data_IF_991306156843
#
_entry.id   IF_991306156843
#
_cell.length_a   1.000
_cell.length_b   1.000
_cell.length_c   1.000
_cell.angle_alpha   90.00
_cell.angle_beta   90.00
_cell.angle_gamma   90.00
#
_symmetry.space_group_name_H-M   'P 1'
#
loop_
_entity.id
_entity.type
_entity.pdbx_description
1 polymer ?
#
# COMPACT_ATOMS: atom_id res chain seq x y z
N UNK A 1 -6.24 15.75 2.76
CA UNK A 1 -5.71 14.56 3.53
C UNK A 1 -4.62 13.96 2.71
N UNK A 2 -3.11 13.77 3.16
CA UNK A 2 -1.75 13.46 2.74
C UNK A 2 -1.55 12.41 2.08
N UNK A 3 -0.78 11.92 1.03
CA UNK A 3 -0.45 10.48 0.79
C UNK A 3 -0.06 9.27 2.30
N UNK A 4 0.57 9.99 3.01
CA UNK A 4 0.97 9.00 4.51
C UNK A 4 -0.50 8.52 5.12
N UNK A 5 -1.58 9.67 5.46
CA UNK A 5 -2.80 9.41 5.94
C UNK A 5 -3.83 8.27 4.82
N UNK A 6 -3.44 8.00 3.74
CA UNK A 6 -4.22 7.59 2.55
C UNK A 6 -3.80 5.95 2.68
N UNK A 7 -2.61 6.10 2.40
CA UNK A 7 -1.90 5.02 3.00
C UNK A 7 -2.33 4.44 3.81
N UNK A 8 -2.17 5.12 5.29
CA UNK A 8 -2.56 4.26 6.40
C UNK A 8 -4.04 3.43 6.44
N UNK A 9 -5.28 4.57 5.75
CA UNK A 9 -6.33 4.02 5.79
C UNK A 9 -6.82 2.35 4.76
N UNK A 10 -6.05 2.38 3.53
CA UNK A 10 -5.40 1.11 2.95
C UNK A 10 -5.12 0.04 3.59
N UNK A 11 -4.03 0.55 4.49
CA UNK A 11 -3.19 -0.81 4.69
C UNK A 11 -4.19 -0.96 5.92
N UNK A 12 -4.54 -0.13 6.84
CA UNK A 12 -4.99 -0.80 7.99
C UNK A 12 -6.78 -1.18 8.01
N UNK A 13 -7.52 -0.70 7.00
CA UNK A 13 -9.10 -0.97 6.81
C UNK A 13 -9.55 -1.70 5.79
N UNK A 14 -8.42 -1.95 4.59
CA UNK A 14 -8.47 -2.91 3.50
C UNK A 14 -8.13 -3.99 3.96
N UNK A 15 -6.30 -3.93 4.33
CA UNK A 15 -5.26 -4.76 4.11
C UNK A 15 -5.25 -5.87 5.77
N UNK A 16 -5.89 -5.13 6.74
CA UNK A 16 -5.63 -4.89 8.23
C UNK A 16 -3.89 -5.29 8.59
N UNK A 17 -3.23 -4.24 8.06
CA UNK A 17 -1.57 -4.73 8.05
C UNK A 17 -1.31 -3.20 8.93
N UNK A 18 0.12 -3.61 9.18
CA UNK A 18 1.32 -2.34 10.10
C UNK A 18 1.17 -1.14 8.85
N UNK A 19 1.67 -0.14 9.52
CA UNK A 19 1.54 0.73 8.60
C UNK A 19 2.80 1.86 9.32
N UNK A 20 3.87 1.87 7.96
CA UNK A 20 5.43 2.70 8.29
C UNK A 20 6.33 1.93 8.99
N UNK A 21 6.25 0.64 8.70
CA UNK A 21 6.93 -0.55 8.96
C UNK A 21 8.78 -0.14 8.66
N UNK A 22 9.22 -0.11 10.01
CA UNK A 22 11.19 -0.09 9.79
C UNK A 22 11.52 -0.98 9.85
N UNK A 23 12.24 -1.10 8.90
CA UNK A 23 13.31 -2.25 8.45
C UNK A 23 14.47 -2.03 8.56
N UNK A 24 15.41 -2.36 9.35
CA UNK A 24 17.53 -2.37 9.30
C UNK A 24 17.73 -3.18 8.22
N UNK A 25 19.09 -2.50 7.68
CA UNK A 25 19.85 -3.22 6.39
C UNK A 25 21.21 -2.89 7.05
N UNK A 26 22.78 -3.87 6.68
CA UNK A 26 23.41 -3.36 7.16
C UNK A 26 24.50 -3.23 5.17
N UNK A 27 25.05 -1.89 5.66
CA UNK A 27 26.31 -1.76 4.32
C UNK A 27 27.48 -1.57 4.55
N UNK A 28 28.32 -2.47 4.70
CA UNK A 28 29.32 -2.93 5.16
C UNK A 28 29.57 -2.72 6.57
N UNK A 29 29.75 -1.92 7.34
CA UNK A 29 29.86 -1.23 8.65
C UNK A 29 28.70 -0.24 9.42
N UNK A 30 27.44 0.10 8.47
CA UNK A 30 26.69 0.71 8.72
C UNK A 30 25.69 0.93 8.30
N UNK A 31 24.70 1.08 9.32
CA UNK A 31 23.68 0.19 9.52
C UNK A 31 22.63 1.36 9.17
N UNK A 32 21.63 0.93 8.09
CA UNK A 32 20.64 1.81 7.73
C UNK A 32 19.45 1.46 7.76
N UNK A 33 18.45 1.89 7.46
CA UNK A 33 16.62 1.52 7.32
C UNK A 33 16.17 2.26 6.19
N UNK A 34 15.50 1.55 5.97
CA UNK A 34 13.90 1.77 5.31
C UNK A 34 12.68 1.24 5.74
N UNK A 35 11.75 2.20 5.10
CA UNK A 35 10.09 2.24 5.74
C UNK A 35 9.46 1.87 4.51
N UNK A 36 8.47 0.88 5.21
CA UNK A 36 7.62 0.27 3.95
C UNK A 36 6.36 1.02 4.69
N UNK A 37 5.84 1.39 3.65
CA UNK A 37 3.94 2.35 3.82
C UNK A 37 2.95 1.20 4.23
N UNK A 38 2.90 -0.07 3.59
CA UNK A 38 1.75 -0.73 4.61
C UNK A 38 2.56 -2.58 4.43
N UNK A 39 2.61 -2.96 5.39
CA UNK A 39 2.93 -4.43 6.20
C UNK A 39 2.11 -5.35 6.39
N UNK A 40 1.69 -6.86 5.80
CA UNK A 40 0.80 -7.66 6.09
C UNK A 40 1.99 -8.65 6.56
N UNK A 41 1.40 -9.99 6.70
CA UNK A 41 2.04 -11.77 6.87
C UNK A 41 2.37 -11.71 6.00
N UNK A 42 2.14 -11.73 4.39
CA UNK A 42 2.52 -12.21 3.23
C UNK A 42 3.12 -11.03 2.27
N UNK A 43 3.10 -9.66 2.83
CA UNK A 43 3.12 -8.75 1.68
C UNK A 43 3.87 -7.44 2.34
N UNK A 44 4.89 -7.08 1.50
CA UNK A 44 5.14 -5.45 1.91
C UNK A 44 4.42 -4.49 0.35
N UNK A 45 3.93 -3.40 0.70
CA UNK A 45 3.13 -2.51 -0.09
C UNK A 45 3.61 -1.36 -0.06
N UNK A 46 4.61 -1.05 -1.20
CA UNK A 46 4.43 1.14 -1.27
C UNK A 46 3.30 1.42 -1.78
N UNK A 47 3.00 2.78 -0.92
CA UNK A 47 1.78 2.99 -1.95
C UNK A 47 1.90 4.65 -2.07
N UNK A 48 2.09 4.55 -3.50
CA UNK A 48 1.94 5.91 -4.04
C UNK A 48 0.21 7.14 -4.37
N UNK A 49 0.74 8.17 -4.75
CA UNK A 49 0.23 9.08 -5.52
C UNK A 49 0.21 8.54 -7.14
N UNK A 50 -0.70 9.37 -8.23
CA UNK A 50 -0.97 9.52 -9.59
C UNK A 50 0.20 10.30 -10.15
N UNK A 51 1.90 10.30 -9.25
CA UNK A 51 2.42 11.38 -9.42
C UNK A 51 3.88 11.25 -9.69
N UNK A 52 5.23 12.03 -9.83
CA UNK A 52 6.22 10.91 -10.37
C UNK A 52 7.43 10.55 -9.34
N UNK A 53 6.99 11.22 -7.94
CA UNK A 53 7.62 10.82 -6.77
C UNK A 53 7.06 9.40 -6.35
N UNK A 54 6.49 8.44 -7.22
CA UNK A 54 6.16 6.75 -6.87
C UNK A 54 6.78 6.21 -8.08
N UNK A 55 7.57 7.09 -8.64
CA UNK A 55 8.23 6.13 -9.93
C UNK A 55 9.49 5.31 -9.20
N UNK A 56 9.57 5.60 -8.22
CA UNK A 56 11.21 4.52 -7.05
C UNK A 56 10.07 3.17 -6.36
N UNK A 57 8.57 3.30 -6.50
CA UNK A 57 7.82 2.37 -5.46
C UNK A 57 8.41 1.11 -6.02
N UNK A 58 8.54 0.52 -7.24
CA UNK A 58 9.14 -0.93 -7.81
C UNK A 58 10.51 -0.89 -7.22
N UNK A 59 11.01 0.17 -6.83
CA UNK A 59 12.55 -0.35 -6.32
C UNK A 59 12.60 -1.09 -5.27
N UNK A 60 11.59 -0.05 -4.18
CA UNK A 60 11.51 0.21 -2.75
C UNK A 60 10.33 -1.13 -2.09
N UNK A 61 10.00 -1.45 -2.57
CA UNK A 61 9.28 -2.52 -2.91
C UNK A 61 9.61 -4.28 -3.24
N UNK A 62 10.29 -4.26 -3.84
CA UNK A 62 11.36 -5.23 -4.43
C UNK A 62 12.57 -5.31 -3.12
N UNK A 63 13.32 -4.31 -2.94
CA UNK A 63 14.13 -4.48 -1.59
C UNK A 63 13.86 -4.36 -0.55
N UNK A 64 12.48 -4.05 -0.35
CA UNK A 64 11.49 -4.35 1.26
C UNK A 64 11.13 -5.93 1.06
N UNK A 65 10.82 -6.41 0.29
CA UNK A 65 10.51 -8.09 -0.20
C UNK A 65 11.83 -8.63 0.38
N UNK A 66 12.93 -8.40 -0.74
CA UNK A 66 14.25 -9.08 -0.18
C UNK A 66 14.77 -9.14 1.19
N UNK A 67 13.82 -8.00 1.91
CA UNK A 67 15.21 -7.97 3.22
C UNK A 67 13.90 -8.56 4.27
N UNK A 68 12.59 -8.82 4.05
CA UNK A 68 11.11 -9.38 4.81
C UNK A 68 10.79 -10.81 4.47
N UNK A 69 11.40 -11.22 3.13
CA UNK A 69 10.67 -12.50 2.42
C UNK A 69 9.75 -12.41 1.86
N UNK A 70 8.76 -11.60 2.10
CA UNK A 70 7.12 -11.29 1.87
C UNK A 70 6.89 -10.54 0.17
N UNK A 71 6.20 -10.94 -0.38
CA UNK A 71 5.69 -10.69 -1.78
C UNK A 71 5.31 -9.13 -1.70
N UNK A 72 6.39 -8.60 -3.01
CA UNK A 72 5.94 -7.05 -3.01
C UNK A 72 4.79 -6.43 -3.81
N UNK A 73 4.43 -5.81 -3.52
CA UNK A 73 3.12 -5.11 -4.11
C UNK A 73 3.30 -3.39 -4.10
N UNK A 74 2.87 -3.01 -4.91
CA UNK A 74 2.26 -1.22 -5.09
C UNK A 74 0.97 -0.89 -5.14
N UNK A 75 0.52 0.02 -4.50
CA UNK A 75 -1.16 0.50 -4.40
C UNK A 75 -0.38 1.86 -5.35
N UNK A 76 -1.42 2.45 -6.47
CA UNK A 76 -1.67 3.52 -6.55
C UNK A 76 -2.65 4.19 -6.49
N UNK A 77 -2.82 5.43 -5.77
CA UNK A 77 -4.64 6.22 -5.17
C UNK A 77 -4.14 7.00 -6.37
N UNK A 78 -5.48 7.04 -7.02
CA UNK A 78 -5.78 7.95 -8.11
C UNK A 78 -6.23 9.00 -7.60
N UNK A 79 -6.07 10.11 -8.03
CA UNK A 79 -6.22 11.45 -7.69
C UNK A 79 -7.30 12.32 -8.45
N UNK A 80 -7.41 11.57 -9.77
CA UNK A 80 -7.79 12.87 -11.00
C UNK A 80 -8.73 11.59 -12.27
N UNK A 81 -8.49 10.47 -11.41
CA UNK A 81 -9.85 9.77 -12.53
C UNK A 81 -9.08 9.26 -13.18
N UNK A 82 -7.79 9.36 -13.74
CA UNK A 82 -7.37 8.82 -15.17
C UNK A 82 -6.10 8.03 -15.03
N UNK A 83 -6.05 7.13 -15.59
CA UNK A 83 -4.85 6.57 -16.19
C UNK A 83 -3.43 7.59 -16.44
N UNK A 84 -2.65 8.01 -15.91
CA UNK A 84 -1.35 8.97 -16.37
C UNK A 84 -0.54 8.36 -17.06
N UNK A 85 0.69 9.17 -17.38
CA UNK A 85 1.74 8.85 -17.71
C UNK A 85 2.69 8.02 -16.17
N UNK A 86 2.11 8.27 -14.96
CA UNK A 86 3.29 7.49 -14.03
C UNK A 86 2.80 6.14 -14.11
N UNK A 87 1.40 6.01 -14.06
CA UNK A 87 0.86 4.93 -13.45
C UNK A 87 1.39 3.94 -14.64
N UNK A 88 0.81 4.37 -16.08
CA UNK A 88 1.06 3.60 -17.20
C UNK A 88 2.78 2.44 -16.73
N UNK A 89 3.73 3.78 -16.52
CA UNK A 89 5.25 3.49 -15.97
C UNK A 89 5.11 2.68 -15.32
N UNK A 90 4.62 2.49 -13.88
CA UNK A 90 4.97 1.86 -12.50
C UNK A 90 4.16 0.23 -12.75
N UNK A 91 3.04 0.10 -14.03
CA UNK A 91 2.50 -0.69 -13.90
C UNK A 91 3.31 -1.46 -14.59
N UNK A 92 3.42 -1.09 -16.26
CA UNK A 92 4.91 -1.81 -17.44
C UNK A 92 6.22 -2.50 -16.23
N UNK A 93 6.77 -1.46 -15.08
CA UNK A 93 8.13 -1.80 -14.39
C UNK A 93 7.03 -3.01 -13.51
N UNK A 94 6.55 -3.12 -12.62
CA UNK A 94 6.13 -3.82 -11.60
C UNK A 94 5.70 -5.01 -12.51
N UNK A 95 4.50 -5.44 -13.50
CA UNK A 95 4.47 -6.42 -14.28
C UNK A 95 6.14 -7.18 -14.65
N UNK A 96 6.46 -5.89 -15.35
CA UNK A 96 7.77 -6.82 -16.01
C UNK A 96 8.84 -7.28 -14.83
N UNK A 97 8.35 -6.96 -13.06
CA UNK A 97 9.59 -7.12 -12.49
C UNK A 97 8.21 -8.78 -11.15
N UNK A 98 7.88 -8.90 -11.88
CA UNK A 98 6.94 -10.10 -10.93
C UNK A 98 5.85 -8.99 -9.71
N UNK A 99 5.93 -7.82 -9.56
CA UNK A 99 5.37 -6.97 -8.26
C UNK A 99 4.05 -7.15 -8.99
N UNK A 100 3.13 -6.63 -7.38
CA UNK A 100 1.58 -6.79 -7.25
C UNK A 100 1.64 -5.54 -7.50
N UNK A 101 -0.07 -5.39 -8.57
CA UNK A 101 0.05 -3.57 -8.94
C UNK A 101 -1.27 -3.45 -8.83
N UNK A 102 -1.98 -2.14 -7.69
CA UNK A 102 -3.06 -2.05 -8.11
C UNK A 102 -3.35 -0.80 -7.97
N UNK A 103 -5.02 -0.45 -7.93
CA UNK A 103 -4.83 1.23 -7.70
C UNK A 103 -6.53 1.54 -7.32
N UNK A 104 -6.05 2.68 -6.33
CA UNK A 104 -7.68 3.00 -6.04
C UNK A 104 -7.94 4.27 -6.05
N UNK A 105 -9.10 4.81 -6.13
CA UNK A 105 -9.58 6.38 -6.43
C UNK A 105 -9.48 6.51 -4.83
N UNK A 106 -8.82 8.05 -5.06
CA UNK A 106 -8.39 8.53 -3.48
C UNK A 106 -10.46 8.66 -2.69
N UNK A 107 -11.03 9.06 -3.15
CA UNK A 107 -12.38 9.63 -3.30
C UNK A 107 -13.08 8.49 -2.33
N UNK A 108 -12.68 6.92 -3.13
CA UNK A 108 -13.47 5.74 -2.38
C UNK A 108 -12.76 5.49 -1.22
N UNK A 109 -11.33 5.66 -1.55
CA UNK A 109 -10.68 5.18 0.18
C UNK A 109 -11.44 5.98 1.33
N UNK A 110 -11.64 7.62 1.19
CA UNK A 110 -12.21 8.47 2.17
C UNK A 110 -13.28 7.94 2.65
N UNK A 111 -14.27 7.79 1.14
CA UNK A 111 -15.42 7.06 1.58
C UNK A 111 -15.41 5.65 2.06
N UNK A 112 -14.36 4.88 2.31
CA UNK A 112 -14.25 3.36 3.12
C UNK A 112 -14.02 3.87 4.62
N UNK A 113 -13.00 4.73 4.58
CA UNK A 113 -12.88 5.27 6.24
C UNK A 113 -13.93 5.38 6.85
N UNK A 114 -15.03 6.84 6.26
CA UNK A 114 -15.75 7.34 6.54
C UNK A 114 -17.34 6.34 7.12
N UNK A 115 -17.26 5.10 6.16
CA UNK A 115 -18.08 3.85 6.08
C UNK A 115 -17.63 2.51 6.84
N UNK A 116 -16.63 2.55 7.60
CA UNK A 116 -15.77 1.76 8.15
C UNK A 116 -16.42 0.94 9.14
N UNK A 117 -17.24 1.78 10.49
CA UNK A 117 -17.95 1.99 11.36
C UNK A 117 -19.47 1.35 11.00
N UNK A 118 -19.70 1.07 9.86
CA UNK A 118 -20.78 0.69 9.84
C UNK A 118 -21.10 -0.88 9.02
N UNK A 119 -19.64 -1.07 9.22
CA UNK A 119 -19.19 -2.55 8.46
C UNK A 119 -19.14 -3.36 9.74
N UNK A 120 -18.27 -2.71 10.93
CA UNK A 120 -18.08 -3.34 12.71
C UNK A 120 -19.48 -3.76 13.46
N UNK A 121 -20.57 -3.33 12.47
CA UNK A 121 -21.96 -3.30 13.22
C UNK A 121 -23.01 -4.04 12.41
N UNK A 122 -22.65 -5.09 11.00
CA UNK A 122 -23.07 -6.21 10.87
C UNK A 122 -23.82 -7.11 11.74
N UNK A 123 -24.92 -6.83 12.28
CA UNK A 123 -25.87 -7.35 13.45
C UNK A 123 -25.18 -9.07 13.28
N UNK A 124 -24.65 -9.42 14.55
CA UNK A 124 -24.18 -10.86 14.92
C UNK A 124 -26.05 -11.27 15.16
N UNK A 125 -25.91 -12.76 14.72
CA UNK A 125 -27.47 -12.98 13.80
C UNK A 125 -28.55 -12.71 15.39
N UNK A 126 -29.87 -12.76 14.32
CA UNK A 126 -30.91 -12.55 14.88
C UNK A 126 -30.90 -13.76 16.03
N UNK A 127 -30.73 -13.55 17.71
CA UNK A 127 -30.88 -14.80 18.60
C UNK A 127 -32.46 -14.81 18.44
N UNK A 128 -32.89 -16.18 17.98
CA UNK A 128 -34.27 -16.43 18.27
C UNK A 128 -35.72 -16.48 17.17
N UNK A 129 -35.63 -17.60 16.70
CA UNK A 129 -36.84 -18.36 16.87
C UNK A 129 -36.70 -19.70 16.17
#
# INVERSE_FOLDING_TARGET
>A
MGEVALAAIYCVLMLGGEVETIHPYAVGYDLHRIRVDCETDEAVIEVGLDKRSSLDSVQQALFAAHLTGKRPGILIIDTDGRVGPYETRIRAAAQLAGVAYDTIERDRLIRWQMTSWLRSRAPSGRPGS
#
